data_IF_637876078898
#
_entry.id   IF_637876078898
#
_cell.length_a   1.000
_cell.length_b   1.000
_cell.length_c   1.000
_cell.angle_alpha   90.00
_cell.angle_beta   90.00
_cell.angle_gamma   90.00
#
_symmetry.space_group_name_H-M   'P 1'
#
loop_
_entity.id
_entity.type
_entity.pdbx_description
1 polymer ?
#
# COMPACT_ATOMS: atom_id res chain seq x y z
N UNK A 1 -17.63 16.05 -30.32
CA UNK A 1 -16.05 16.60 -30.53
C UNK A 1 -15.06 15.26 -29.71
N UNK A 2 -14.21 14.53 -30.72
CA UNK A 2 -13.50 13.25 -29.91
C UNK A 2 -12.49 14.26 -29.00
N UNK A 3 -12.44 13.47 -27.76
CA UNK A 3 -11.28 14.26 -26.73
C UNK A 3 -10.08 14.12 -27.67
N UNK A 4 -9.32 15.37 -27.55
CA UNK A 4 -8.08 15.94 -28.03
C UNK A 4 -7.15 14.62 -27.27
N UNK A 5 -6.51 13.98 -28.31
CA UNK A 5 -5.53 13.13 -27.92
C UNK A 5 -4.20 13.70 -26.83
N UNK A 6 -4.36 13.80 -25.23
CA UNK A 6 -3.61 14.39 -24.98
C UNK A 6 -2.58 13.31 -25.05
N UNK A 7 -1.00 14.58 -25.01
CA UNK A 7 -0.03 13.87 -25.88
C UNK A 7 0.85 13.36 -24.43
N UNK A 8 1.41 11.82 -24.55
CA UNK A 8 2.01 10.99 -23.78
C UNK A 8 3.26 12.30 -22.60
N UNK A 9 2.95 12.02 -21.54
CA UNK A 9 3.59 12.67 -20.37
C UNK A 9 5.11 12.55 -20.28
N UNK A 10 6.42 13.05 -21.39
CA UNK A 10 7.58 13.04 -20.90
C UNK A 10 8.40 12.15 -19.75
N UNK A 11 7.54 12.80 -18.63
CA UNK A 11 8.25 12.49 -17.30
C UNK A 11 9.98 13.05 -17.01
N UNK A 12 9.94 13.85 -17.93
CA UNK A 12 11.34 14.69 -17.63
C UNK A 12 12.18 14.95 -16.05
N UNK A 13 10.99 15.55 -15.33
CA UNK A 13 10.99 16.45 -14.10
C UNK A 13 10.83 15.47 -12.86
N UNK A 14 11.33 15.28 -11.74
CA UNK A 14 10.43 15.08 -10.70
C UNK A 14 10.26 15.75 -9.39
N UNK A 15 9.23 15.37 -8.90
CA UNK A 15 9.29 16.70 -7.85
C UNK A 15 9.55 15.61 -6.48
N UNK A 16 10.59 15.81 -5.95
CA UNK A 16 11.36 14.90 -4.96
C UNK A 16 11.06 15.49 -3.29
N UNK A 17 9.94 15.82 -2.73
CA UNK A 17 9.30 16.26 -2.01
C UNK A 17 8.13 16.59 -1.71
N UNK A 18 7.31 16.70 -0.62
CA UNK A 18 6.12 17.57 -0.39
C UNK A 18 6.00 18.38 -1.68
N UNK A 19 4.32 18.49 -2.16
CA UNK A 19 3.64 19.40 -3.25
C UNK A 19 4.40 20.56 -2.73
N UNK A 20 3.20 21.85 -3.17
CA UNK A 20 3.35 22.96 -3.09
C UNK A 20 2.09 22.92 -2.11
N UNK A 21 0.81 22.10 -2.69
CA UNK A 21 -0.35 22.04 -1.46
C UNK A 21 0.06 21.51 -0.28
N UNK A 22 1.17 20.46 -0.28
CA UNK A 22 0.84 20.22 0.75
C UNK A 22 2.10 20.43 1.73
N UNK A 23 3.07 21.61 1.29
CA UNK A 23 3.57 22.64 2.38
C UNK A 23 3.19 23.57 2.76
N UNK A 24 2.27 24.26 1.54
CA UNK A 24 1.74 25.81 2.24
C UNK A 24 0.25 25.90 2.62
N UNK A 25 -0.59 24.58 1.76
CA UNK A 25 -1.83 25.05 2.31
C UNK A 25 -2.61 23.57 3.15
N UNK A 26 -1.60 22.74 3.25
CA UNK A 26 -1.96 21.66 4.29
C UNK A 26 -1.20 21.75 5.57
N UNK A 27 0.34 22.49 5.22
CA UNK A 27 1.03 22.98 6.73
C UNK A 27 2.06 21.35 6.75
N UNK A 28 2.09 21.01 5.92
CA UNK A 28 3.11 19.82 6.19
C UNK A 28 4.16 20.30 6.60
N UNK A 29 4.73 19.89 7.29
CA UNK A 29 6.18 20.18 7.48
C UNK A 29 7.51 19.01 7.48
N UNK A 30 7.96 19.07 6.95
CA UNK A 30 9.11 17.67 6.34
C UNK A 30 10.05 18.00 7.44
N UNK A 31 10.52 16.68 8.09
CA UNK A 31 11.34 16.12 9.51
C UNK A 31 12.68 16.93 8.66
N UNK A 32 13.27 17.31 9.32
CA UNK A 32 14.49 18.00 9.21
C UNK A 32 15.74 16.70 8.95
N UNK A 33 16.69 16.56 8.29
CA UNK A 33 17.52 15.52 7.40
C UNK A 33 18.39 15.27 8.88
N UNK A 34 18.67 15.97 10.13
CA UNK A 34 19.14 15.11 11.03
C UNK A 34 18.37 14.56 11.90
N UNK A 35 17.31 14.88 11.87
CA UNK A 35 15.92 13.83 12.92
C UNK A 35 15.82 12.56 11.95
N UNK A 36 15.42 12.28 10.28
CA UNK A 36 15.04 11.64 9.43
C UNK A 36 16.72 10.49 9.61
N UNK A 37 17.79 11.29 9.84
CA UNK A 37 19.10 10.26 10.14
C UNK A 37 18.68 9.38 11.81
N UNK A 38 18.73 10.13 12.94
CA UNK A 38 18.67 10.28 14.12
C UNK A 38 17.07 8.80 13.94
N UNK A 39 15.87 8.63 13.35
CA UNK A 39 15.08 8.27 12.94
C UNK A 39 15.35 6.36 12.69
N UNK A 40 16.55 6.35 12.07
CA UNK A 40 17.23 5.10 11.55
C UNK A 40 18.16 4.68 12.88
N UNK A 41 18.08 5.09 13.58
CA UNK A 41 19.23 4.23 14.81
C UNK A 41 18.35 4.67 16.48
N UNK A 42 18.85 3.46 16.99
CA UNK A 42 18.33 3.16 18.16
C UNK A 42 18.40 3.78 19.26
N UNK A 43 19.68 5.36 18.95
CA UNK A 43 19.79 6.12 20.17
C UNK A 43 19.08 7.06 19.43
N UNK A 44 18.12 7.94 18.50
CA UNK A 44 17.06 8.18 18.21
C UNK A 44 18.46 9.98 17.58
N UNK A 45 19.62 9.69 17.48
CA UNK A 45 20.33 10.75 17.15
C UNK A 45 21.48 10.65 16.69
N UNK A 46 21.95 11.36 16.05
CA UNK A 46 23.30 10.95 14.51
C UNK A 46 24.00 10.85 16.10
N UNK A 47 25.08 10.26 15.58
CA UNK A 47 26.62 9.54 16.88
C UNK A 47 27.39 10.30 15.94
N UNK A 48 28.18 11.00 16.89
CA UNK A 48 29.34 12.14 16.77
C UNK A 48 30.53 11.56 16.66
N UNK A 49 30.98 11.10 15.45
CA UNK A 49 32.25 10.97 15.07
C UNK A 49 32.16 9.72 14.90
N UNK A 50 32.56 9.09 13.39
CA UNK A 50 33.07 7.62 12.57
C UNK A 50 32.06 7.33 11.69
N UNK A 51 31.05 7.27 11.67
CA UNK A 51 29.85 6.87 11.04
C UNK A 51 29.21 8.13 10.56
N UNK A 52 29.46 8.99 9.42
CA UNK A 52 28.75 9.58 8.72
C UNK A 52 27.55 9.08 7.84
N UNK A 53 26.40 8.70 8.66
CA UNK A 53 25.63 8.70 7.81
C UNK A 53 25.23 9.45 7.48
N UNK A 54 25.69 9.66 5.89
CA UNK A 54 24.65 10.70 4.83
C UNK A 54 23.06 10.39 4.66
N UNK A 55 21.98 11.28 4.97
CA UNK A 55 20.76 11.14 5.00
C UNK A 55 20.79 10.64 3.09
N UNK A 56 20.10 9.65 2.99
CA UNK A 56 19.74 9.43 1.58
C UNK A 56 19.08 10.33 0.65
N UNK A 57 19.95 10.62 -0.08
CA UNK A 57 19.51 11.59 -1.34
C UNK A 57 17.85 11.31 -1.71
N UNK A 58 17.40 12.49 -1.78
CA UNK A 58 15.64 12.78 -2.39
C UNK A 58 15.76 12.20 -3.69
N UNK A 59 16.07 12.65 -4.63
CA UNK A 59 16.84 11.38 -5.54
C UNK A 59 16.48 9.79 -5.75
N UNK A 60 16.32 9.35 -4.36
CA UNK A 60 16.67 7.87 -3.93
C UNK A 60 15.33 7.74 -3.45
N UNK A 61 15.08 8.02 -2.10
CA UNK A 61 13.98 8.32 -1.56
C UNK A 61 13.61 9.69 -1.17
N UNK A 62 12.25 10.15 -2.29
CA UNK A 62 11.72 11.36 -1.74
C UNK A 62 11.15 11.58 -0.42
N UNK A 63 10.76 12.84 -0.55
CA UNK A 63 9.63 13.60 0.81
C UNK A 63 8.56 12.51 0.20
N UNK A 64 7.39 12.19 1.07
CA UNK A 64 6.06 12.34 1.14
C UNK A 64 5.90 13.05 -0.06
N UNK A 65 4.92 12.38 -1.16
CA UNK A 65 4.28 13.58 -2.15
C UNK A 65 2.90 13.38 -1.48
N UNK A 66 2.55 15.06 -1.05
CA UNK A 66 0.80 15.05 -0.55
C UNK A 66 0.59 15.80 -2.04
N UNK A 67 -0.74 15.52 -2.10
CA UNK A 67 -1.92 16.19 -3.18
C UNK A 67 -3.25 16.95 -2.05
N UNK A 68 -3.85 17.79 -3.00
CA UNK A 68 -5.27 17.58 -1.90
C UNK A 68 -5.97 16.50 -2.08
N UNK A 69 -6.54 16.25 -0.45
CA UNK A 69 -7.42 15.07 0.16
C UNK A 69 -6.65 14.02 0.36
N UNK A 70 -5.42 13.90 0.30
CA UNK A 70 -4.30 13.16 0.85
C UNK A 70 -4.26 12.53 2.24
N UNK A 71 -4.26 11.72 2.86
CA UNK A 71 -3.90 11.22 4.34
C UNK A 71 -2.87 12.69 4.85
N UNK A 72 -2.06 12.61 4.55
CA UNK A 72 -0.95 13.68 5.38
C UNK A 72 -1.52 15.23 4.11
N UNK A 73 -2.35 15.31 3.66
CA UNK A 73 -3.13 16.89 3.50
C UNK A 73 -4.03 17.29 4.21
N UNK A 74 -5.05 15.77 4.70
CA UNK A 74 -6.08 15.91 5.73
C UNK A 74 -5.51 15.74 7.17
N UNK A 75 -4.52 15.07 7.62
CA UNK A 75 -3.76 15.02 8.77
C UNK A 75 -2.28 15.32 8.96
N UNK A 76 -1.67 16.28 7.96
CA UNK A 76 -0.33 17.27 8.34
C UNK A 76 0.78 16.86 9.98
N UNK A 77 -0.12 16.86 10.95
CA UNK A 77 0.99 16.61 11.79
C UNK A 77 0.90 15.18 12.41
N UNK A 78 0.30 14.25 11.97
CA UNK A 78 0.44 13.12 12.05
C UNK A 78 2.07 12.33 13.14
N UNK A 79 1.72 11.54 14.05
CA UNK A 79 2.95 11.74 14.75
C UNK A 79 4.31 10.61 14.00
N UNK A 80 5.14 11.05 13.94
CA UNK A 80 6.34 10.14 13.27
C UNK A 80 6.90 9.24 14.20
N UNK A 81 7.09 7.70 13.90
CA UNK A 81 7.28 6.77 14.55
C UNK A 81 8.95 6.81 14.13
N UNK A 82 9.65 7.07 14.72
CA UNK A 82 11.61 6.51 14.51
C UNK A 82 11.73 4.56 15.28
N UNK A 83 12.56 4.42 14.33
CA UNK A 83 13.31 2.93 15.09
C UNK A 83 13.28 2.86 16.62
N UNK A 84 13.85 4.21 17.04
CA UNK A 84 13.74 4.25 18.81
C UNK A 84 12.61 3.73 19.58
N UNK A 85 11.45 4.55 19.10
CA UNK A 85 10.33 4.78 19.88
C UNK A 85 9.74 2.95 19.19
N UNK A 86 9.73 2.69 17.90
CA UNK A 86 9.23 1.17 17.20
C UNK A 86 9.86 0.44 18.59
N UNK A 87 11.74 0.24 18.39
CA UNK A 87 12.08 -1.01 19.24
C UNK A 87 11.54 -0.96 20.50
N UNK A 88 11.54 -0.08 21.48
CA UNK A 88 10.74 0.14 22.74
C UNK A 88 9.61 -0.09 23.02
N UNK A 89 8.60 0.30 21.53
CA UNK A 89 7.42 0.10 21.47
C UNK A 89 6.83 -1.25 22.38
N UNK A 90 6.56 -1.50 23.77
CA UNK A 90 5.49 -2.76 24.17
C UNK A 90 3.91 -2.85 23.38
N UNK A 91 3.81 -2.77 22.14
CA UNK A 91 2.93 -2.81 21.72
C UNK A 91 3.52 -3.63 20.65
N UNK A 92 4.24 -3.60 19.53
CA UNK A 92 5.11 -4.79 18.91
C UNK A 92 4.97 -6.11 18.98
N UNK A 93 5.01 -6.91 18.40
CA UNK A 93 5.27 -8.71 18.58
C UNK A 93 6.78 -8.84 18.11
N UNK A 94 7.93 -9.14 18.94
CA UNK A 94 9.12 -9.62 18.70
C UNK A 94 8.78 -10.97 17.46
N UNK A 95 9.76 -10.95 16.51
CA UNK A 95 10.19 -11.83 15.71
C UNK A 95 11.05 -12.83 16.75
N UNK A 96 10.42 -14.09 16.30
CA UNK A 96 11.52 -14.87 17.39
C UNK A 96 11.72 -16.54 16.59
N UNK A 97 12.57 -16.89 16.82
CA UNK A 97 12.71 -18.57 15.92
C UNK A 97 11.94 -20.00 15.46
N UNK A 98 11.14 -19.68 16.88
CA UNK A 98 9.41 -20.23 17.58
C UNK A 98 8.34 -19.73 16.64
N UNK A 99 8.63 -18.43 16.36
CA UNK A 99 7.48 -17.47 15.40
C UNK A 99 8.06 -16.20 14.62
N UNK A 100 7.96 -16.89 13.65
CA UNK A 100 8.59 -16.29 12.05
C UNK A 100 8.03 -16.32 11.33
N UNK A 101 6.72 -17.33 11.32
CA UNK A 101 6.42 -17.27 9.72
C UNK A 101 5.16 -16.64 9.77
N UNK A 102 5.12 -16.08 8.35
CA UNK A 102 3.88 -14.45 7.88
C UNK A 102 3.03 -16.11 6.87
N UNK A 103 1.81 -15.92 7.35
CA UNK A 103 0.18 -16.50 6.66
C UNK A 103 -0.23 -16.27 5.74
N UNK A 104 -0.98 -16.89 4.73
CA UNK A 104 -1.59 -15.87 4.07
C UNK A 104 -3.05 -17.30 4.24
N UNK A 105 -4.31 -16.53 4.19
CA UNK A 105 -5.49 -16.85 4.01
C UNK A 105 -5.85 -16.81 3.11
N UNK A 106 -5.98 -17.84 1.74
CA UNK A 106 -6.86 -17.64 0.42
C UNK A 106 -8.20 -16.81 0.68
N UNK A 107 -8.89 -16.48 -0.16
CA UNK A 107 -9.76 -16.11 -0.32
C UNK A 107 -10.89 -17.05 -0.37
N UNK A 108 -12.05 -17.07 0.69
CA UNK A 108 -12.96 -17.76 0.89
C UNK A 108 -13.60 -18.48 0.31
N UNK A 109 -13.97 -19.63 0.16
CA UNK A 109 -14.60 -20.19 -1.10
C UNK A 109 -16.24 -19.69 -0.93
N UNK A 110 -16.92 -20.36 -1.45
CA UNK A 110 -18.26 -19.92 -1.25
C UNK A 110 -19.57 -21.22 -1.26
N UNK A 111 -19.96 -21.83 -0.57
CA UNK A 111 -20.86 -22.93 -0.58
C UNK A 111 -21.66 -22.48 -0.75
N UNK A 112 -22.66 -23.62 -1.34
CA UNK A 112 -24.01 -23.60 -2.21
C UNK A 112 -25.19 -23.36 -1.44
N UNK A 113 -24.91 -23.16 -0.19
CA UNK A 113 -26.35 -22.59 0.28
C UNK A 113 -25.86 -21.38 0.34
N UNK A 114 -24.66 -20.46 0.13
CA UNK A 114 -24.59 -19.13 0.69
C UNK A 114 -24.21 -18.38 -1.17
N UNK A 115 -24.89 -19.23 -2.07
CA UNK A 115 -24.30 -19.09 -3.71
C UNK A 115 -25.02 -18.33 -3.74
N UNK A 116 -26.25 -16.76 -3.46
CA UNK A 116 -26.55 -15.90 -3.38
C UNK A 116 -25.19 -14.33 -3.69
N UNK A 117 -24.36 -14.82 -2.77
CA UNK A 117 -23.56 -14.18 -2.26
C UNK A 117 -22.23 -14.13 -3.60
N UNK A 118 -22.69 -15.18 -4.51
CA UNK A 118 -21.36 -14.97 -5.60
C UNK A 118 -21.00 -13.75 -6.48
N UNK A 119 -21.87 -13.03 -6.44
CA UNK A 119 -22.14 -11.98 -7.28
C UNK A 119 -21.36 -10.52 -6.08
N UNK A 120 -21.52 -11.03 -5.22
CA UNK A 120 -20.88 -9.56 -4.65
C UNK A 120 -19.55 -9.44 -4.72
N UNK A 121 -18.68 -10.40 -4.78
CA UNK A 121 -17.58 -9.70 -5.44
C UNK A 121 -17.43 -9.12 -6.67
N UNK A 122 -18.03 -8.92 -7.48
CA UNK A 122 -18.13 -8.61 -8.80
C UNK A 122 -18.63 -6.55 -8.87
N UNK A 123 -18.56 -5.75 -9.01
CA UNK A 123 -18.81 -4.39 -8.99
C UNK A 123 -20.01 -4.35 -9.87
N UNK A 124 -20.85 -3.71 -9.52
CA UNK A 124 -21.76 -3.27 -10.25
C UNK A 124 -21.88 -2.11 -11.34
N UNK A 125 -20.73 -2.26 -12.32
CA UNK A 125 -20.17 -1.04 -13.30
C UNK A 125 -20.69 -1.40 -14.83
N UNK A 126 -21.05 -2.36 -14.88
CA UNK A 126 -21.43 -3.28 -16.45
C UNK A 126 -21.78 -2.10 -17.26
N UNK A 127 -22.83 -1.17 -17.21
CA UNK A 127 -23.28 -0.34 -17.78
C UNK A 127 -22.78 1.01 -18.24
N UNK A 128 -21.91 1.05 -17.56
CA UNK A 128 -21.14 2.60 -17.42
C UNK A 128 -19.41 1.88 -18.16
N UNK A 129 -19.14 0.90 -18.86
CA UNK A 129 -17.75 0.60 -19.15
C UNK A 129 -17.98 -0.26 -20.25
N UNK A 130 -17.04 -0.53 -21.36
CA UNK A 130 -16.81 -0.99 -22.63
C UNK A 130 -16.07 -2.33 -22.38
N UNK A 131 -16.80 -3.38 -22.58
CA UNK A 131 -16.33 -4.56 -22.62
C UNK A 131 -14.99 -4.92 -23.02
N UNK A 132 -14.95 -4.35 -24.21
CA UNK A 132 -14.05 -4.43 -24.88
C UNK A 132 -12.54 -3.98 -24.31
N UNK A 133 -12.99 -3.02 -23.79
CA UNK A 133 -11.72 -1.83 -23.16
C UNK A 133 -11.72 -2.63 -21.36
N UNK A 134 -12.50 -3.01 -20.92
CA UNK A 134 -12.46 -3.80 -19.64
C UNK A 134 -13.20 -5.25 -19.46
N UNK A 135 -12.28 -6.06 -19.97
CA UNK A 135 -12.70 -7.29 -19.98
C UNK A 135 -12.95 -8.09 -18.39
N UNK A 136 -13.66 -8.98 -18.44
CA UNK A 136 -13.93 -9.79 -16.83
C UNK A 136 -12.41 -10.54 -16.66
N UNK A 137 -11.99 -10.61 -15.51
CA UNK A 137 -10.40 -10.69 -15.38
C UNK A 137 -11.01 -11.46 -14.17
N UNK A 138 -9.58 -12.81 -14.22
CA UNK A 138 -9.54 -13.60 -13.09
C UNK A 138 -9.43 -12.82 -11.93
N UNK A 139 -9.13 -13.61 -10.64
CA UNK A 139 -8.98 -12.29 -9.62
C UNK A 139 -7.37 -13.01 -9.20
N UNK A 140 -6.96 -11.86 -8.44
CA UNK A 140 -5.22 -12.41 -8.26
C UNK A 140 -5.20 -13.50 -7.86
N UNK A 141 -3.67 -14.30 -8.20
CA UNK A 141 -3.24 -15.21 -7.58
C UNK A 141 -2.95 -15.23 -6.53
N UNK A 142 -3.20 -15.98 -4.97
CA UNK A 142 -2.84 -16.12 -3.46
C UNK A 142 -1.29 -16.50 -3.63
N UNK A 143 -0.89 -17.50 -4.87
CA UNK A 143 0.60 -17.56 -4.92
C UNK A 143 1.03 -16.65 -4.99
N UNK A 144 1.05 -15.75 -6.12
CA UNK A 144 1.85 -14.69 -6.64
C UNK A 144 1.73 -13.57 -5.44
N UNK A 145 0.44 -13.63 -4.89
CA UNK A 145 0.48 -12.70 -3.70
C UNK A 145 1.36 -12.88 -2.46
N UNK A 146 1.69 -14.02 -2.01
CA UNK A 146 2.81 -15.09 -1.20
C UNK A 146 4.09 -14.71 -1.90
N UNK A 147 3.95 -14.71 -3.41
CA UNK A 147 5.64 -14.94 -3.66
C UNK A 147 6.16 -12.89 -3.54
N UNK A 148 5.38 -12.19 -3.48
CA UNK A 148 5.47 -11.19 -3.65
C UNK A 148 6.21 -10.60 -2.35
N UNK A 149 5.08 -11.13 -1.39
CA UNK A 149 4.99 -10.98 0.40
C UNK A 149 6.39 -11.65 0.63
N UNK A 150 6.77 -12.95 0.40
CA UNK A 150 8.08 -13.77 0.57
C UNK A 150 9.24 -12.88 -0.02
N UNK A 151 8.82 -12.11 -1.18
CA UNK A 151 10.18 -11.86 -1.47
C UNK A 151 10.51 -10.33 -0.47
N UNK A 152 9.54 -9.30 -0.27
CA UNK A 152 9.20 -8.39 0.69
C UNK A 152 9.63 -8.61 2.07
N UNK A 153 9.10 -9.52 2.10
CA UNK A 153 9.91 -9.48 3.94
C UNK A 153 10.80 -10.82 4.45
N UNK A 154 11.09 -10.95 3.13
CA UNK A 154 12.78 -11.92 3.11
C UNK A 154 13.47 -11.78 4.67
N UNK A 155 13.62 -12.56 5.34
CA UNK A 155 14.11 -14.24 4.94
C UNK A 155 12.95 -14.85 5.23
N UNK A 156 11.83 -14.33 5.71
CA UNK A 156 10.76 -14.72 6.50
C UNK A 156 9.62 -15.36 6.02
N UNK A 157 9.78 -17.10 6.27
CA UNK A 157 8.89 -17.81 5.65
C UNK A 157 7.50 -17.57 5.72
N UNK A 158 6.92 -17.67 4.38
CA UNK A 158 5.77 -17.08 3.73
C UNK A 158 4.97 -18.40 3.38
N UNK A 159 4.00 -18.90 3.99
CA UNK A 159 2.96 -20.09 3.62
C UNK A 159 1.45 -19.61 3.65
N UNK A 160 0.91 -21.02 3.04
CA UNK A 160 -0.78 -20.83 2.96
C UNK A 160 -0.95 -20.94 4.31
N UNK A 161 -1.99 -20.67 4.74
CA UNK A 161 -2.70 -20.79 5.72
C UNK A 161 -3.43 -22.53 5.91
N UNK A 162 -3.62 -23.11 6.47
CA UNK A 162 -4.02 -24.41 6.61
C UNK A 162 -4.79 -24.82 6.65
N UNK A 163 -5.74 -24.14 7.55
CA UNK A 163 -7.26 -24.08 7.58
C UNK A 163 -7.88 -23.28 6.60
N UNK A 164 -8.99 -23.83 5.72
CA UNK A 164 -9.25 -23.08 4.92
C UNK A 164 -10.48 -22.21 4.97
N UNK A 165 -10.89 -21.23 4.92
CA UNK A 165 -12.34 -19.97 4.71
C UNK A 165 -13.36 -20.83 3.74
N UNK A 166 -14.33 -21.15 3.97
CA UNK A 166 -15.64 -21.22 3.56
C UNK A 166 -17.25 -20.18 4.42
N UNK A 167 -17.36 -19.34 3.03
CA UNK A 167 -18.78 -18.70 3.25
C UNK A 167 -19.89 -19.41 2.94
N UNK A 168 -20.61 -19.52 4.50
CA UNK A 168 -21.88 -20.64 4.75
C UNK A 168 -22.95 -19.92 4.82
N UNK A 169 -23.85 -20.31 4.74
CA UNK A 169 -25.71 -19.68 4.88
C UNK A 169 -25.31 -19.44 6.19
N UNK A 170 -25.90 -18.32 7.07
CA UNK A 170 -26.31 -18.13 8.59
C UNK A 170 -27.45 -18.91 8.79
N UNK A 171 -27.53 -19.81 9.36
CA UNK A 171 -28.88 -20.04 9.65
C UNK A 171 -28.60 -19.49 11.43
N UNK A 172 -29.80 -18.59 11.70
CA UNK A 172 -30.35 -18.35 12.89
C UNK A 172 -30.51 -19.22 13.88
N UNK A 173 -30.28 -19.97 14.59
CA UNK A 173 -30.73 -20.92 15.29
C UNK A 173 -30.98 -20.54 16.36
N UNK A 174 -32.42 -19.39 16.28
CA UNK A 174 -33.09 -19.18 17.25
C UNK A 174 -34.53 -17.98 16.83
N UNK A 175 -35.59 -18.58 16.60
CA UNK A 175 -36.79 -18.15 16.71
C UNK A 175 -36.90 -16.33 16.89
N UNK A 176 -36.23 -15.80 16.80
CA UNK A 176 -36.58 -14.12 16.72
C UNK A 176 -36.86 -13.66 15.39
N UNK A 177 -37.76 -14.12 14.86
CA UNK A 177 -38.74 -12.82 14.03
C UNK A 177 -38.95 -11.50 14.52
N UNK A 178 -37.82 -10.96 14.00
CA UNK A 178 -38.38 -9.56 14.12
C UNK A 178 -37.50 -8.36 14.59
N UNK A 179 -37.02 -8.03 13.76
CA UNK A 179 -36.23 -6.38 13.47
C UNK A 179 -36.11 -6.34 11.96
N UNK A 180 -37.15 -5.15 11.30
CA UNK A 180 -36.38 -5.07 9.89
C UNK A 180 -35.08 -3.98 10.15
N UNK A 181 -33.92 -3.63 11.07
CA UNK A 181 -33.05 -3.34 11.08
C UNK A 181 -31.90 -3.96 11.62
N UNK A 182 -31.69 -5.29 11.52
CA UNK A 182 -30.41 -6.08 11.97
C UNK A 182 -29.88 -6.54 10.67
N UNK A 183 -28.32 -5.80 10.63
CA UNK A 183 -27.56 -5.74 9.48
C UNK A 183 -27.47 -7.49 8.91
N UNK A 184 -27.42 -7.98 7.47
CA UNK A 184 -27.70 -9.10 7.19
C UNK A 184 -26.20 -10.19 7.34
N UNK A 185 -26.62 -11.30 8.03
CA UNK A 185 -25.40 -12.02 8.11
C UNK A 185 -25.14 -12.94 7.70
N UNK A 186 -23.82 -13.56 7.24
CA UNK A 186 -23.34 -14.55 6.14
C UNK A 186 -22.23 -15.49 7.53
N UNK A 187 -22.51 -16.69 7.19
CA UNK A 187 -21.42 -17.26 8.30
C UNK A 187 -20.09 -17.96 7.58
N UNK A 188 -18.91 -17.28 8.10
CA UNK A 188 -17.57 -17.87 7.53
C UNK A 188 -17.11 -19.09 8.76
N UNK A 189 -17.19 -20.33 8.16
CA UNK A 189 -16.81 -21.53 8.29
C UNK A 189 -15.20 -21.76 8.17
N UNK A 190 -14.53 -21.99 9.45
CA UNK A 190 -12.96 -21.96 9.43
C UNK A 190 -12.55 -23.72 10.00
N UNK A 191 -12.33 -24.43 8.82
CA UNK A 191 -11.86 -25.95 9.18
C UNK A 191 -12.56 -26.97 9.55
N UNK A 192 -14.32 -26.29 9.49
CA UNK A 192 -14.97 -27.45 9.19
C UNK A 192 -16.05 -27.45 10.65
N UNK A 193 -15.64 -26.53 11.47
CA UNK A 193 -16.07 -26.93 13.37
C UNK A 193 -16.19 -25.23 13.44
N UNK A 194 -15.90 -24.54 13.31
CA UNK A 194 -16.46 -23.01 13.77
C UNK A 194 -17.05 -22.14 12.94
N UNK A 195 -17.99 -21.70 13.15
CA UNK A 195 -18.33 -20.35 12.47
C UNK A 195 -18.90 -19.42 13.02
N UNK A 196 -17.96 -18.05 12.52
CA UNK A 196 -17.61 -17.41 12.64
C UNK A 196 -19.13 -16.14 11.87
N UNK A 197 -19.70 -15.39 12.66
CA UNK A 197 -21.10 -14.61 11.79
C UNK A 197 -20.43 -13.17 11.18
N UNK A 198 -20.73 -13.08 10.22
CA UNK A 198 -20.03 -11.50 9.72
C UNK A 198 -20.91 -10.71 9.18
N UNK A 199 -21.23 -9.91 9.51
CA UNK A 199 -21.91 -8.56 9.49
C UNK A 199 -22.18 -8.36 8.21
N UNK A 200 -23.05 -7.76 7.17
CA UNK A 200 -23.06 -7.59 5.80
C UNK A 200 -23.98 -6.41 5.47
N UNK A 201 -23.70 -5.39 4.90
CA UNK A 201 -24.72 -4.28 4.30
C UNK A 201 -24.38 -3.53 3.14
N UNK A 202 -25.60 -3.19 2.69
CA UNK A 202 -25.86 -2.78 1.30
C UNK A 202 -23.99 -1.55 1.10
N UNK A 203 -23.61 -1.64 0.09
CA UNK A 203 -22.77 -0.76 0.05
C UNK A 203 -23.38 0.61 -0.07
N UNK A 204 -22.62 1.83 0.52
CA UNK A 204 -23.21 3.18 0.33
C UNK A 204 -23.59 4.04 -1.29
N UNK A 205 -22.22 3.72 -1.68
CA UNK A 205 -21.69 4.02 -2.70
C UNK A 205 -22.35 3.56 -4.22
N UNK A 206 -22.80 2.52 -4.24
CA UNK A 206 -23.87 1.25 -5.08
C UNK A 206 -23.07 1.06 -6.25
N UNK A 207 -21.25 0.91 -5.99
CA UNK A 207 -20.86 0.31 -6.65
C UNK A 207 -20.56 -1.41 -6.23
N UNK A 208 -20.64 -1.63 -5.00
CA UNK A 208 -20.19 -3.01 -4.65
C UNK A 208 -21.68 -3.26 -4.15
N UNK A 209 -22.75 -4.36 -4.51
CA UNK A 209 -24.13 -4.89 -4.11
C UNK A 209 -23.82 -4.86 -2.05
N UNK A 210 -22.87 -5.49 -2.18
CA UNK A 210 -22.70 -5.61 -0.42
C UNK A 210 -21.70 -5.66 0.09
N UNK A 211 -21.04 -5.33 1.79
CA UNK A 211 -19.88 -4.92 2.21
C UNK A 211 -19.94 -5.98 3.08
N UNK A 212 -18.80 -6.79 3.43
CA UNK A 212 -18.64 -7.86 4.96
C UNK A 212 -18.06 -6.69 5.54
N UNK A 213 -18.41 -7.00 7.34
CA UNK A 213 -17.71 -6.15 8.25
C UNK A 213 -16.43 -7.15 8.35
N UNK A 214 -15.46 -5.83 7.99
CA UNK A 214 -13.98 -6.36 8.61
C UNK A 214 -13.62 -6.85 9.71
N UNK A 215 -13.84 -6.24 11.09
CA UNK A 215 -13.74 -6.89 12.07
C UNK A 215 -14.20 -8.35 12.19
N UNK A 216 -15.53 -8.58 11.91
CA UNK A 216 -15.51 -10.14 12.23
C UNK A 216 -14.81 -11.33 11.07
N UNK A 217 -14.47 -10.61 9.93
CA UNK A 217 -13.44 -10.99 9.41
C UNK A 217 -11.72 -11.61 10.31
N UNK A 218 -11.13 -10.06 11.09
CA UNK A 218 -10.04 -10.11 11.67
C UNK A 218 -10.55 -11.31 12.69
N UNK A 219 -11.80 -11.37 13.23
CA UNK A 219 -11.90 -12.28 14.63
C UNK A 219 -12.08 -13.46 14.63
N UNK A 220 -12.76 -14.18 12.99
CA UNK A 220 -12.59 -15.11 12.16
C UNK A 220 -11.01 -15.74 12.07
N UNK A 221 -9.74 -14.56 11.02
CA UNK A 221 -8.90 -15.06 11.68
C UNK A 221 -7.88 -15.11 12.61
N UNK A 222 -8.43 -14.94 13.46
CA UNK A 222 -7.67 -15.18 15.09
C UNK A 222 -7.83 -16.09 15.31
N UNK A 223 -8.71 -16.76 15.52
CA UNK A 223 -9.60 -18.16 15.64
C UNK A 223 -8.42 -19.23 14.79
N UNK A 224 -8.28 -18.87 13.61
CA UNK A 224 -7.42 -19.75 13.06
C UNK A 224 -5.79 -19.94 12.79
N UNK A 225 -5.06 -18.59 13.94
CA UNK A 225 -4.07 -18.68 13.41
C UNK A 225 -2.79 -19.98 13.96
N UNK A 226 -1.71 -20.45 13.04
CA UNK A 226 -1.02 -21.54 14.08
C UNK A 226 -0.40 -20.94 15.00
N UNK A 227 0.56 -21.61 15.77
CA UNK A 227 1.52 -21.62 16.57
C UNK A 227 2.74 -20.78 16.00
N UNK A 228 3.35 -21.05 15.12
CA UNK A 228 4.71 -20.48 14.44
C UNK A 228 4.18 -19.28 13.84
N UNK A 229 3.05 -18.91 13.72
CA UNK A 229 2.96 -17.59 12.98
C UNK A 229 3.21 -16.45 13.53
N UNK A 230 4.16 -15.71 13.26
CA UNK A 230 4.23 -14.44 13.20
C UNK A 230 2.97 -13.32 13.44
N UNK A 231 2.52 -13.72 11.70
CA UNK A 231 1.13 -12.37 11.65
C UNK A 231 0.29 -13.38 10.34
N UNK A 232 -0.29 -13.09 9.99
CA UNK A 232 -1.58 -13.74 9.45
C UNK A 232 -2.21 -12.82 7.88
N UNK A 233 -2.35 -12.93 6.79
CA UNK A 233 -3.25 -11.56 6.06
C UNK A 233 -4.16 -12.66 5.66
N UNK A 234 -5.49 -12.22 5.61
CA UNK A 234 -6.78 -12.71 4.70
C UNK A 234 -6.87 -12.17 3.64
N UNK A 235 -7.05 -12.58 2.05
CA UNK A 235 -7.44 -12.14 1.02
C UNK A 235 -9.25 -12.24 0.91
N UNK A 236 -9.54 -11.30 0.51
CA UNK A 236 -11.22 -10.81 0.46
C UNK A 236 -11.14 -10.48 -1.04
N UNK A 237 -12.38 -11.44 -1.64
CA UNK A 237 -12.79 -10.85 -2.91
C UNK A 237 -13.94 -9.54 -3.07
N UNK A 238 -14.98 -9.75 -2.14
CA UNK A 238 -15.98 -8.96 -1.40
C UNK A 238 -15.41 -7.67 -0.93
N UNK A 239 -16.00 -6.08 -1.28
CA UNK A 239 -16.22 -5.28 -0.27
C UNK A 239 -16.13 -5.44 1.01
N UNK A 240 -15.24 -4.46 1.26
CA UNK A 240 -15.17 -4.37 3.03
C UNK A 240 -15.49 -3.48 3.78
N UNK A 241 -15.64 -2.81 4.71
CA UNK A 241 -15.78 -1.31 6.14
C UNK A 241 -15.69 -1.81 7.16
N UNK A 242 -15.39 -1.23 8.10
CA UNK A 242 -14.81 -1.28 9.48
C UNK A 242 -16.20 -1.03 10.60
N UNK A 243 -16.73 0.68 10.19
CA UNK A 243 -17.58 0.38 10.78
C UNK A 243 -18.79 1.37 10.06
N UNK A 244 -19.87 2.47 10.70
CA UNK A 244 -20.98 3.07 10.09
C UNK A 244 -20.66 4.54 9.57
N UNK A 245 -19.43 4.99 10.27
CA UNK A 245 -18.78 5.93 9.01
C UNK A 245 -17.65 6.05 8.07
N UNK A 246 -17.56 4.50 8.13
CA UNK A 246 -17.16 4.36 6.44
C UNK A 246 -17.54 4.56 5.34
N UNK A 247 -17.05 4.99 4.51
CA UNK A 247 -17.41 4.51 2.92
C UNK A 247 -17.41 2.93 2.37
N UNK A 248 -15.81 2.50 2.60
CA UNK A 248 -15.39 1.44 2.22
C UNK A 248 -13.58 1.48 2.76
N UNK A 249 -13.47 -0.12 3.14
CA UNK A 249 -11.96 -0.46 3.61
C UNK A 249 -11.11 -1.36 2.73
N UNK A 250 -10.28 -1.21 1.91
CA UNK A 250 -9.35 -2.11 0.86
C UNK A 250 -8.83 -2.71 1.88
N UNK A 251 -8.21 -2.93 3.31
CA UNK A 251 -6.52 -3.04 3.74
C UNK A 251 -7.11 -2.46 5.79
N UNK A 252 -7.04 -3.86 6.74
CA UNK A 252 -6.57 -3.15 7.92
C UNK A 252 -6.06 -4.25 8.79
N UNK A 253 -5.50 -4.29 9.23
CA UNK A 253 -4.48 -4.42 10.59
C UNK A 253 -4.54 -4.55 11.79
N UNK A 254 -4.81 -5.42 12.77
CA UNK A 254 -4.97 -5.56 13.91
C UNK A 254 -3.33 -5.76 14.04
N UNK A 255 -2.31 -4.69 14.35
CA UNK A 255 -0.93 -4.78 14.72
C UNK A 255 -0.84 -5.93 15.55
N UNK A 256 -1.02 -5.82 17.00
CA UNK A 256 -0.69 -6.30 18.26
C UNK A 256 -1.44 -7.71 17.76
N UNK A 257 -2.75 -8.06 17.97
CA UNK A 257 -3.32 -9.34 17.36
C UNK A 257 -2.61 -10.05 16.28
N UNK A 258 -1.19 -9.39 15.26
CA UNK A 258 -0.91 -9.83 13.79
C UNK A 258 -1.22 -10.11 13.25
N UNK A 259 -2.79 -10.03 13.06
CA UNK A 259 -3.89 -10.04 12.14
C UNK A 259 -4.09 -9.07 10.93
N UNK A 260 -4.52 -9.52 9.71
CA UNK A 260 -4.72 -8.12 8.94
C UNK A 260 -6.07 -8.94 7.91
N UNK A 261 -6.71 -8.18 6.94
CA UNK A 261 -7.35 -8.53 5.68
C UNK A 261 -6.82 -7.10 5.08
N UNK A 262 -7.18 -7.85 3.64
CA UNK A 262 -6.92 -7.08 2.55
C UNK A 262 -8.30 -7.34 1.45
N UNK A 263 -8.89 -6.53 1.08
CA UNK A 263 -9.77 -7.14 -0.06
C UNK A 263 -8.96 -6.22 -1.03
N UNK A 264 -9.54 -7.44 -2.60
CA UNK A 264 -9.17 -6.77 -3.69
C UNK A 264 -10.14 -6.36 -4.55
N UNK A 265 -11.48 -6.05 -3.65
CA UNK A 265 -12.78 -5.53 -4.86
C UNK A 265 -12.11 -4.16 -5.26
N UNK A 266 -12.23 -2.92 -4.61
CA UNK A 266 -11.80 -1.56 -4.93
C UNK A 266 -10.63 -1.63 -6.11
N UNK A 267 -9.62 -2.62 -5.75
CA UNK A 267 -8.42 -2.63 -6.86
C UNK A 267 -8.52 -2.80 -8.18
N UNK A 268 -9.89 -3.33 -8.55
CA UNK A 268 -10.02 -3.68 -10.03
C UNK A 268 -9.74 -2.34 -10.94
N UNK A 269 -9.32 -2.39 -12.14
CA UNK A 269 -9.02 -1.31 -12.76
C UNK A 269 -9.79 -0.85 -13.21
N UNK A 270 -11.24 -2.09 -13.65
CA UNK A 270 -12.50 -1.19 -14.31
C UNK A 270 -12.95 -0.03 -13.51
N UNK A 271 -12.46 -0.15 -11.88
CA UNK A 271 -13.07 0.91 -11.35
C UNK A 271 -12.38 2.55 -10.82
N UNK A 272 -11.01 2.18 -12.02
CA UNK A 272 -9.74 3.61 -11.64
C UNK A 272 -10.95 4.86 -11.78
N UNK A 273 -11.62 4.97 -12.70
CA UNK A 273 -12.39 6.27 -13.47
C UNK A 273 -13.49 6.63 -12.19
N UNK A 274 -13.66 5.78 -12.09
CA UNK A 274 -14.36 6.24 -10.48
C UNK A 274 -14.38 6.64 -9.19
N UNK A 275 -13.05 6.24 -9.29
CA UNK A 275 -12.12 6.82 -8.13
C UNK A 275 -11.47 7.69 -8.26
N UNK A 276 -11.52 8.36 -9.73
CA UNK A 276 -10.16 9.12 -9.79
C UNK A 276 -8.54 8.96 -10.11
N UNK A 277 -8.89 7.34 -10.40
CA UNK A 277 -7.23 6.69 -10.25
C UNK A 277 -6.57 7.60 -11.73
N UNK A 278 -5.78 7.97 -12.05
CA UNK A 278 -4.74 8.30 -12.57
C UNK A 278 -4.18 7.35 -13.33
N UNK A 279 -4.07 6.38 -14.08
CA UNK A 279 -3.31 5.31 -14.61
C UNK A 279 -1.82 5.62 -14.84
N UNK A 280 -1.74 6.63 -15.92
CA UNK A 280 -0.74 7.49 -16.49
C UNK A 280 0.39 7.83 -15.19
N UNK A 281 -0.01 8.38 -14.06
CA UNK A 281 0.97 9.05 -13.15
C UNK A 281 0.48 8.06 -12.33
N UNK A 282 0.76 6.93 -11.85
CA UNK A 282 0.62 5.77 -10.63
C UNK A 282 2.38 5.76 -10.61
N UNK A 283 2.95 5.23 -9.32
CA UNK A 283 3.98 5.49 -8.88
C UNK A 283 5.15 4.52 -10.13
N UNK A 284 6.08 4.71 -10.49
CA UNK A 284 6.81 6.41 -9.94
C UNK A 284 6.24 7.09 -10.57
N UNK A 285 5.40 7.38 -11.39
CA UNK A 285 5.33 8.83 -12.48
C UNK A 285 4.47 9.61 -11.95
N UNK A 286 3.75 9.28 -10.48
CA UNK A 286 3.66 9.72 -9.55
C UNK A 286 4.38 11.40 -9.31
N UNK A 287 5.66 10.99 -8.74
CA UNK A 287 6.29 12.07 -8.78
C UNK A 287 6.51 12.94 -9.82
N UNK A 288 5.83 13.04 -11.19
CA UNK A 288 5.97 13.74 -12.17
C UNK A 288 6.14 15.12 -12.10
N UNK A 289 6.81 16.13 -12.23
CA UNK A 289 6.48 17.34 -12.03
C UNK A 289 5.28 17.99 -12.30
N UNK A 290 5.05 18.45 -13.64
CA UNK A 290 4.25 18.60 -14.89
C UNK A 290 2.43 18.03 -13.95
N UNK A 291 2.60 17.18 -13.60
CA UNK A 291 1.20 16.13 -13.30
C UNK A 291 0.99 16.70 -11.93
N UNK A 292 1.86 16.97 -10.89
CA UNK A 292 1.81 17.22 -9.09
C UNK A 292 1.12 18.88 -9.45
N UNK A 293 2.01 19.70 -10.35
CA UNK A 293 1.48 20.84 -10.39
C UNK A 293 -0.17 21.17 -10.85
N UNK A 294 -0.25 20.46 -12.29
CA UNK A 294 -1.56 20.32 -12.66
C UNK A 294 -2.42 19.90 -12.20
N UNK A 295 -2.22 18.97 -11.17
CA UNK A 295 -3.29 18.25 -10.39
C UNK A 295 -3.70 19.67 -8.98
N UNK A 296 -2.43 19.86 -7.93
CA UNK A 296 -2.27 21.23 -7.63
C UNK A 296 -3.26 22.45 -7.84
N UNK A 297 -3.46 22.73 -8.83
CA UNK A 297 -4.16 23.67 -9.81
C UNK A 297 -4.98 23.68 -9.98
N UNK A 298 -5.52 22.40 -10.66
CA UNK A 298 -7.06 22.01 -10.58
C UNK A 298 -7.92 21.68 -8.94
N UNK A 299 -7.42 21.20 -8.01
CA UNK A 299 -7.86 21.34 -7.03
C UNK A 299 -7.59 22.01 -5.76
N UNK A 300 -6.88 23.36 -6.47
CA UNK A 300 -6.67 24.43 -5.52
C UNK A 300 -7.76 25.64 -4.46
N UNK A 301 -9.07 24.86 -5.28
CA UNK A 301 -10.27 25.36 -5.04
C UNK A 301 -11.41 24.90 -3.85
N UNK A 302 -10.72 24.82 -2.82
CA UNK A 302 -11.14 23.78 -1.78
C UNK A 302 -12.19 23.39 -1.69
N UNK A 303 -13.11 22.48 -0.93
CA UNK A 303 -14.34 22.71 -0.29
C UNK A 303 -15.88 22.68 -0.27
N UNK A 304 -16.81 21.59 -1.38
CA UNK A 304 -17.45 21.67 -0.68
C UNK A 304 -18.26 19.94 -1.42
N UNK A 305 -18.65 19.15 -0.85
CA UNK A 305 -19.12 17.79 -1.34
C UNK A 305 -20.06 17.90 -2.05
N UNK A 306 -20.12 17.49 -2.93
CA UNK A 306 -21.09 16.61 -4.10
C UNK A 306 -22.06 17.86 -4.55
N UNK A 307 -21.67 18.39 -5.98
CA UNK A 307 -22.98 17.88 -7.19
C UNK A 307 -21.87 18.61 -8.43
N UNK A 308 -22.04 17.70 -9.40
CA UNK A 308 -22.07 18.54 -10.95
C UNK A 308 -21.17 20.11 -11.38
N UNK A 309 -19.87 19.62 -10.90
CA UNK A 309 -19.20 21.12 -11.33
C UNK A 309 -19.03 21.15 -13.20
N UNK A 310 -20.04 22.05 -13.82
CA UNK A 310 -19.89 22.59 -15.06
C UNK A 310 -18.53 23.20 -15.85
N UNK A 311 -18.27 23.18 -16.71
CA UNK A 311 -16.57 23.20 -17.56
C UNK A 311 -17.46 25.09 -17.54
N UNK A 312 -16.83 26.16 -16.93
CA UNK A 312 -17.03 27.08 -17.22
C UNK A 312 -15.39 27.30 -17.84
N UNK A 313 -15.05 27.92 -18.79
CA UNK A 313 -13.96 28.69 -19.84
C UNK A 313 -14.09 30.18 -18.88
N UNK A 314 -12.82 30.57 -18.51
CA UNK A 314 -12.29 31.48 -17.87
C UNK A 314 -11.19 32.13 -17.38
N UNK A 315 -10.49 32.91 -18.54
CA UNK A 315 -9.48 33.72 -17.71
C UNK A 315 -8.08 33.24 -17.13
N UNK A 316 -7.04 33.24 -18.16
CA UNK A 316 -5.60 33.53 -17.47
C UNK A 316 -5.87 34.13 -16.33
N UNK A 317 -5.11 33.33 -14.86
CA UNK A 317 -4.57 34.40 -13.92
C UNK A 317 -2.94 33.74 -14.00
N UNK A 318 -2.31 34.91 -14.07
CA UNK A 318 -0.57 35.35 -14.43
C UNK A 318 -0.43 34.63 -13.35
N UNK A 319 0.63 33.84 -13.57
CA UNK A 319 1.99 32.59 -13.40
C UNK A 319 2.86 33.42 -11.97
N UNK A 320 2.52 33.64 -10.91
CA UNK A 320 3.29 34.18 -9.99
C UNK A 320 4.15 32.74 -9.74
N UNK A 321 5.91 33.30 -10.13
CA UNK A 321 6.97 32.19 -10.22
C UNK A 321 7.26 32.44 -8.95
N UNK A 322 7.23 31.37 -7.82
CA UNK A 322 8.70 31.29 -6.98
C UNK A 322 8.34 29.79 -6.69
N UNK A 323 8.05 28.65 -7.22
CA UNK A 323 8.60 27.17 -7.13
C UNK A 323 9.93 26.94 -6.62
N UNK A 324 10.26 26.68 -5.22
CA UNK A 324 11.26 26.73 -4.71
C UNK A 324 12.05 25.36 -5.47
N UNK A 325 12.70 25.78 -6.20
CA UNK A 325 13.52 24.92 -7.71
C UNK A 325 14.48 23.71 -6.85
N UNK A 326 14.14 23.69 -5.50
CA UNK A 326 15.25 22.84 -4.63
C UNK A 326 14.60 21.34 -4.54
N UNK A 327 13.39 21.68 -4.98
CA UNK A 327 12.10 20.37 -4.60
C UNK A 327 12.11 19.93 -5.97
N UNK A 328 12.45 19.77 -7.31
CA UNK A 328 12.50 19.84 -8.24
C UNK A 328 13.52 19.19 -8.93
N UNK A 329 13.82 17.58 -9.55
CA UNK A 329 14.52 17.15 -10.19
C UNK A 329 14.51 16.80 -11.88
N UNK A 330 15.88 17.69 -12.63
CA UNK A 330 15.57 16.86 -13.82
C UNK A 330 16.68 15.48 -14.02
N UNK A 331 15.99 14.84 -14.39
CA UNK A 331 16.48 13.70 -14.87
C UNK A 331 17.31 13.46 -16.43
N UNK A 332 17.98 14.44 -16.87
CA UNK A 332 18.50 15.06 -17.61
C UNK A 332 19.97 15.24 -17.01
N UNK A 333 19.84 16.01 -16.18
CA UNK A 333 20.95 17.15 -15.45
C UNK A 333 21.65 16.48 -14.34
N UNK A 334 20.59 15.19 -14.11
CA UNK A 334 20.78 14.22 -12.64
C UNK A 334 21.01 13.35 -13.15
N UNK A 335 21.50 12.26 -14.14
CA UNK A 335 21.49 10.58 -14.50
C UNK A 335 21.51 9.88 -13.36
N UNK A 336 21.50 8.22 -13.66
CA UNK A 336 21.97 7.12 -12.64
C UNK A 336 21.24 7.57 -11.45
N UNK A 337 20.01 8.28 -10.85
CA UNK A 337 19.38 8.42 -9.64
C UNK A 337 18.61 6.88 -9.85
N UNK A 338 18.39 6.59 -8.93
CA UNK A 338 17.17 5.56 -8.61
C UNK A 338 15.62 5.59 -9.18
N UNK A 339 15.15 6.91 -8.95
CA UNK A 339 13.84 7.09 -9.23
C UNK A 339 14.02 7.73 -10.94
N UNK A 340 15.17 7.77 -11.23
CA UNK A 340 15.58 8.29 -12.84
C UNK A 340 15.81 6.55 -13.37
N UNK A 341 15.59 5.77 -12.71
CA UNK A 341 16.05 4.40 -12.91
C UNK A 341 14.41 3.58 -13.35
N UNK A 342 13.69 3.77 -11.95
CA UNK A 342 12.47 3.59 -12.23
C UNK A 342 11.15 4.62 -12.93
N UNK A 343 11.71 5.91 -13.32
CA UNK A 343 10.56 6.23 -14.11
C UNK A 343 10.75 5.75 -15.66
N UNK A 344 11.88 5.56 -15.97
CA UNK A 344 12.31 4.97 -17.10
C UNK A 344 11.82 3.46 -17.45
N UNK A 345 11.90 3.01 -16.56
CA UNK A 345 11.20 1.27 -16.56
C UNK A 345 10.07 1.66 -16.08
N UNK A 346 9.04 2.01 -15.73
CA UNK A 346 7.92 2.23 -15.76
C UNK A 346 6.89 3.01 -16.39
N UNK A 347 7.61 4.17 -17.26
CA UNK A 347 6.86 4.79 -18.27
C UNK A 347 6.22 3.91 -19.56
N UNK A 348 7.03 3.48 -19.82
CA UNK A 348 6.50 2.47 -21.28
C UNK A 348 5.43 1.37 -20.87
N UNK A 349 5.02 0.76 -19.79
CA UNK A 349 4.61 -0.09 -19.36
C UNK A 349 3.36 0.37 -18.01
N UNK A 350 3.26 1.65 -17.52
CA UNK A 350 2.43 2.11 -16.70
C UNK A 350 0.71 1.94 -16.94
N UNK A 351 0.45 2.26 -18.12
CA UNK A 351 -0.84 1.61 -18.64
C UNK A 351 -0.93 0.60 -19.29
N UNK A 352 -2.40 -0.27 -18.68
CA UNK A 352 -2.48 -1.44 -19.51
C UNK A 352 -2.91 -1.62 -20.66
N UNK A 353 -2.60 -2.69 -21.39
CA UNK A 353 -2.88 -2.82 -22.57
C UNK A 353 -4.12 -4.15 -22.90
N UNK A 354 -3.28 -4.95 -22.34
CA UNK A 354 -4.07 -6.01 -22.81
C UNK A 354 -4.62 -6.70 -21.20
N UNK A 355 -5.70 -7.99 -21.16
CA UNK A 355 -6.37 -8.19 -20.01
C UNK A 355 -5.30 -9.17 -18.87
N UNK A 356 -3.78 -9.12 -19.77
CA UNK A 356 -2.69 -9.97 -18.99
C UNK A 356 -2.02 -8.75 -17.90
N UNK A 357 -2.07 -7.21 -18.56
CA UNK A 357 -1.46 -6.05 -17.97
C UNK A 357 -2.84 -5.59 -17.25
N UNK A 358 -3.67 -5.88 -16.81
CA UNK A 358 -4.90 -5.55 -16.19
C UNK A 358 -5.06 -6.29 -14.90
N UNK A 359 -4.79 -7.78 -15.44
CA UNK A 359 -4.58 -8.61 -13.93
C UNK A 359 -3.49 -8.33 -13.04
N UNK A 360 -1.91 -7.84 -13.61
CA UNK A 360 -1.14 -7.61 -13.27
C UNK A 360 -1.08 -6.30 -12.59
N UNK A 361 -2.06 -5.12 -12.89
CA UNK A 361 -1.76 -3.88 -12.22
C UNK A 361 -3.11 -4.25 -10.96
N UNK A 362 -3.68 -4.89 -11.21
CA UNK A 362 -5.02 -5.68 -9.82
C UNK A 362 -4.35 -6.05 -8.79
N UNK A 363 -3.43 -7.29 -9.30
CA UNK A 363 -2.16 -7.93 -8.43
C UNK A 363 -1.52 -6.97 -7.48
N UNK A 364 -0.67 -6.23 -8.19
CA UNK A 364 0.22 -5.30 -8.01
C UNK A 364 -0.05 -4.41 -6.30
N UNK A 365 -1.49 -3.93 -6.69
CA UNK A 365 -2.00 -2.85 -5.69
C UNK A 365 -2.35 -3.92 -4.67
N UNK A 366 -2.96 -5.10 -4.88
CA UNK A 366 -3.51 -6.18 -3.45
C UNK A 366 -2.16 -6.35 -3.05
N UNK A 367 -0.96 -6.61 -3.68
CA UNK A 367 0.44 -7.24 -2.97
C UNK A 367 0.85 -6.18 -2.64
N UNK A 368 0.85 -4.68 -2.68
CA UNK A 368 1.32 -3.55 -2.00
C UNK A 368 0.58 -3.43 -0.80
N UNK A 369 -0.86 -3.43 -0.73
CA UNK A 369 -1.83 -3.31 0.17
C UNK A 369 -1.72 -4.36 1.50
N UNK A 370 -1.18 -5.68 1.11
CA UNK A 370 -1.36 -6.61 1.92
C UNK A 370 0.19 -6.95 2.80
N UNK A 371 1.24 -6.25 1.73
CA UNK A 371 2.44 -5.88 2.48
C UNK A 371 2.12 -4.92 3.41
N UNK A 372 1.78 -3.49 3.20
CA UNK A 372 1.33 -2.42 3.97
C UNK A 372 0.84 -3.07 5.34
N UNK A 373 -0.31 -3.68 5.06
CA UNK A 373 -1.33 -4.06 6.76
C UNK A 373 -0.51 -5.35 7.01
N UNK A 374 0.67 -6.27 6.55
CA UNK A 374 1.51 -6.84 7.70
C UNK A 374 3.07 -5.85 7.97
N UNK A 375 2.89 -4.74 7.42
CA UNK A 375 3.60 -3.76 8.35
C UNK A 375 3.39 -3.64 9.33
N UNK A 376 1.89 -3.38 9.69
CA UNK A 376 1.34 -2.72 10.71
C UNK A 376 1.31 -4.12 11.74
N UNK A 377 1.50 -5.30 11.57
CA UNK A 377 1.58 -6.79 12.03
C UNK A 377 3.33 -6.96 12.40
N UNK A 378 4.01 -5.97 11.89
CA UNK A 378 5.61 -5.93 12.67
C UNK A 378 5.44 -4.76 13.43
N UNK A 379 4.59 -3.91 13.82
CA UNK A 379 4.23 -2.95 14.66
C UNK A 379 4.33 -1.40 13.94
N UNK A 380 4.99 -1.31 12.93
CA UNK A 380 4.87 -0.07 12.21
C UNK A 380 3.96 0.61 11.79
N UNK A 381 3.80 1.88 12.29
CA UNK A 381 2.75 2.81 12.30
C UNK A 381 2.90 3.58 10.29
N UNK A 382 1.93 4.48 10.59
CA UNK A 382 1.68 5.76 9.37
C UNK A 382 3.41 6.13 8.93
N UNK A 383 4.30 6.16 7.80
CA UNK A 383 5.35 6.84 8.07
C UNK A 383 5.08 8.26 6.88
N UNK A 384 5.52 9.31 7.93
CA UNK A 384 5.65 10.75 7.82
C UNK A 384 7.26 11.16 6.78
N UNK A 385 8.11 9.99 6.99
CA UNK A 385 9.52 10.44 6.82
C UNK A 385 9.76 10.68 5.42
N UNK A 386 9.59 9.98 4.34
CA UNK A 386 9.76 9.55 3.06
C UNK A 386 8.04 9.08 2.14
N UNK A 387 8.40 8.89 1.42
CA UNK A 387 7.85 8.19 0.53
C UNK A 387 7.85 6.85 0.36
N UNK A 388 6.75 6.01 1.65
CA UNK A 388 7.23 4.88 1.22
C UNK A 388 5.84 4.31 1.65
N UNK A 389 6.00 2.53 1.64
CA UNK A 389 4.84 1.79 1.49
C UNK A 389 3.77 1.81 2.66
N UNK A 390 4.36 2.27 3.54
CA UNK A 390 3.64 2.43 5.35
C UNK A 390 2.93 3.69 5.32
N UNK A 391 2.78 4.71 4.57
CA UNK A 391 2.24 5.95 4.20
C UNK A 391 0.82 5.25 4.24
N UNK A 392 0.07 6.66 5.20
CA UNK A 392 -1.41 6.50 5.21
C UNK A 392 -2.08 6.91 3.51
N UNK A 393 -3.24 6.14 3.74
CA UNK A 393 -3.80 6.79 2.13
C UNK A 393 -5.37 7.00 3.00
N UNK A 394 -5.86 7.63 1.84
CA UNK A 394 -6.74 8.78 2.42
C UNK A 394 -8.07 8.18 1.16
N UNK A 395 -7.38 7.18 0.05
CA UNK A 395 -8.08 7.25 -1.08
C UNK A 395 -7.21 6.35 -1.72
N UNK A 396 -7.97 5.47 -3.15
CA UNK A 396 -7.68 4.34 -4.16
C UNK A 396 -6.69 5.21 -5.48
N UNK A 397 -6.65 6.93 -5.37
CA UNK A 397 -5.58 7.94 -5.99
C UNK A 397 -4.32 8.41 -5.51
N UNK A 398 -4.75 8.41 -3.91
CA UNK A 398 -2.97 8.56 -2.97
C UNK A 398 -2.63 7.17 -2.98
N UNK A 399 -3.17 5.78 -2.48
CA UNK A 399 -2.87 4.33 -2.57
C UNK A 399 -2.22 4.32 -3.81
N UNK A 400 -2.49 4.24 -5.04
CA UNK A 400 -1.98 4.09 -6.63
C UNK A 400 -0.49 4.74 -6.63
N UNK A 401 0.16 6.04 -5.77
CA UNK A 401 0.71 6.75 -6.14
C UNK A 401 1.71 6.32 -5.08
N UNK A 402 1.87 5.81 -4.06
CA UNK A 402 2.76 5.04 -2.68
C UNK A 402 3.61 4.38 -3.50
N UNK A 403 4.92 4.19 -2.60
CA UNK A 403 5.86 3.30 -3.91
C UNK A 403 5.75 1.76 -3.09
N UNK A 404 5.84 0.99 -3.50
CA UNK A 404 6.25 -0.74 -3.24
C UNK A 404 7.67 -1.01 -2.33
N UNK A 405 7.84 0.13 -1.63
CA UNK A 405 9.37 0.19 -0.93
C UNK A 405 8.95 0.24 0.51
N UNK A 406 10.21 -0.01 1.60
CA UNK A 406 10.28 0.49 2.93
C UNK A 406 10.89 1.49 2.62
N UNK A 407 10.90 2.88 2.98
CA UNK A 407 12.19 3.82 3.68
C UNK A 407 13.05 3.78 4.44
N UNK A 408 14.10 4.08 4.84
CA UNK A 408 15.20 4.06 5.26
C UNK A 408 14.68 4.08 6.73
N UNK A 409 13.87 4.21 7.30
CA UNK A 409 13.18 4.73 8.23
C UNK A 409 12.68 3.48 8.79
N UNK A 410 11.50 2.62 7.96
CA UNK A 410 10.85 1.10 8.07
C UNK A 410 11.72 0.57 7.91
N UNK A 411 12.80 0.86 6.89
CA UNK A 411 13.62 -0.85 6.21
C UNK A 411 14.73 -0.97 7.83
N UNK A 412 14.72 -0.01 8.61
CA UNK A 412 16.03 -0.21 9.55
C UNK A 412 15.52 -1.10 10.93
N UNK A 413 13.77 -0.54 10.30
CA UNK A 413 12.64 -1.13 11.52
C UNK A 413 12.78 -2.73 11.58
N UNK A 414 11.95 -3.08 10.31
CA UNK A 414 12.34 -4.34 9.99
C UNK A 414 13.82 -5.30 10.00
N UNK A 415 14.56 -4.48 9.40
CA UNK A 415 15.78 -5.38 9.78
C UNK A 415 16.29 -5.44 11.62
N UNK A 416 16.33 -4.23 12.12
CA UNK A 416 15.92 -4.49 13.42
C UNK A 416 15.35 -5.58 14.23
N UNK A 417 13.93 -5.98 13.77
CA UNK A 417 13.24 -7.08 14.23
C UNK A 417 14.04 -8.36 13.50
N UNK A 418 13.99 -8.41 12.10
CA UNK A 418 14.64 -9.73 11.73
C UNK A 418 15.70 -10.05 12.67
N UNK A 419 16.54 -9.40 13.15
CA UNK A 419 18.11 -9.88 14.32
C UNK A 419 17.79 -9.80 15.31
N UNK A 420 16.72 -9.14 16.20
CA UNK A 420 16.76 -8.46 17.20
C UNK A 420 16.35 -9.96 18.37
N UNK A 421 16.15 -11.36 17.74
CA UNK A 421 15.78 -12.41 18.34
C UNK A 421 17.03 -13.69 17.91
N UNK A 422 17.76 -12.84 17.14
CA UNK A 422 18.66 -14.30 16.18
C UNK A 422 17.68 -15.05 14.98
N UNK A 423 16.92 -14.53 14.58
CA UNK A 423 16.14 -15.10 13.52
C UNK A 423 17.12 -14.85 12.10
N UNK A 424 17.62 -13.73 12.32
CA UNK A 424 18.92 -13.62 11.02
C UNK A 424 20.30 -13.32 12.07
N UNK A 425 21.41 -14.52 11.73
CA UNK A 425 22.44 -14.50 12.19
C UNK A 425 23.02 -13.11 12.26
N UNK A 426 23.95 -12.90 12.97
CA UNK A 426 25.24 -11.79 13.30
C UNK A 426 23.70 -11.03 14.46
N UNK A 427 22.71 -10.98 13.79
CA UNK A 427 21.81 -9.80 15.19
C UNK A 427 21.22 -10.69 16.12
N UNK A 428 21.58 -9.90 17.42
CA UNK A 428 21.22 -10.03 18.27
C UNK A 428 20.68 -8.85 19.39
N UNK A 429 19.17 -8.57 20.06
CA UNK A 429 18.83 -7.22 20.88
C UNK A 429 19.46 -6.21 20.16
N UNK A 430 18.96 -6.03 19.14
CA UNK A 430 19.38 -5.03 18.36
C UNK A 430 21.00 -4.21 18.08
N UNK A 431 22.11 -5.22 18.67
CA UNK A 431 23.33 -4.89 17.94
C UNK A 431 23.94 -6.28 16.94
N UNK A 432 24.46 -5.90 15.86
CA UNK A 432 25.03 -6.80 14.49
C UNK A 432 26.41 -6.89 15.36
N UNK A 433 26.92 -8.81 15.56
CA UNK A 433 28.06 -8.71 15.76
C UNK A 433 29.15 -8.35 15.04
N UNK A 434 28.98 -8.52 13.57
CA UNK A 434 30.10 -7.63 12.39
C UNK A 434 29.49 -6.50 12.20
N UNK A 435 30.72 -5.61 11.93
CA UNK A 435 30.43 -4.38 11.23
C UNK A 435 29.85 -4.65 9.56
N UNK A 436 28.58 -3.74 9.15
CA UNK A 436 28.38 -4.10 7.81
C UNK A 436 27.28 -5.09 7.89
N UNK A 437 27.22 -5.71 8.50
CA UNK A 437 25.90 -6.70 8.38
C UNK A 437 24.42 -6.62 8.15
N UNK A 438 24.06 -5.57 8.79
CA UNK A 438 23.04 -5.07 9.12
C UNK A 438 22.74 -4.68 7.67
N UNK A 439 23.40 -3.86 6.55
CA UNK A 439 23.68 -2.94 5.31
C UNK A 439 24.05 -4.71 4.39
N UNK A 440 24.42 -5.79 4.53
CA UNK A 440 24.43 -6.90 3.51
C UNK A 440 22.77 -7.45 3.94
N UNK A 441 22.29 -7.66 4.98
CA UNK A 441 21.09 -8.04 4.98
C UNK A 441 19.63 -6.84 4.29
N UNK A 442 20.30 -5.70 4.28
CA UNK A 442 19.58 -4.70 3.59
C UNK A 442 19.37 -5.41 2.18
N UNK A 443 21.18 -5.13 1.52
CA UNK A 443 21.19 -5.58 0.44
C UNK A 443 21.04 -6.67 0.26
N UNK A 444 20.69 -7.73 0.51
CA UNK A 444 20.13 -9.12 0.08
C UNK A 444 18.91 -9.20 -0.04
N UNK A 445 17.64 -8.68 0.99
CA UNK A 445 16.55 -8.07 0.66
C UNK A 445 16.23 -7.45 -0.90
N UNK A 446 17.06 -6.32 -0.84
CA UNK A 446 16.81 -5.81 -2.07
C UNK A 446 17.10 -6.75 -3.38
N UNK A 447 18.18 -7.82 -3.63
CA UNK A 447 18.52 -8.37 -4.57
C UNK A 447 17.33 -9.51 -4.34
N UNK A 448 16.51 -10.05 -3.46
CA UNK A 448 15.01 -10.82 -3.91
C UNK A 448 14.12 -10.06 -3.80
N UNK A 449 13.74 -9.21 -3.71
CA UNK A 449 13.12 -8.28 -4.44
C UNK A 449 12.93 -7.73 -5.46
N UNK A 450 14.41 -7.74 -6.16
CA UNK A 450 15.05 -7.27 -7.62
C UNK A 450 14.39 -8.83 -8.70
N UNK A 451 14.88 -9.87 -7.66
CA UNK A 451 14.49 -11.01 -8.47
C UNK A 451 13.21 -11.38 -8.76
N UNK A 452 11.99 -11.29 -7.87
CA UNK A 452 11.08 -10.96 -7.99
C UNK A 452 10.27 -10.10 -9.29
N UNK A 453 10.59 -8.98 -8.57
CA UNK A 453 10.37 -7.54 -10.19
C UNK A 453 10.50 -7.87 -11.26
N UNK A 454 11.89 -8.95 -12.16
CA UNK A 454 12.17 -9.28 -12.82
C UNK A 454 10.96 -10.23 -13.99
N UNK A 455 10.55 -10.85 -12.68
CA UNK A 455 9.37 -11.62 -13.35
C UNK A 455 8.01 -10.96 -14.07
N UNK A 456 7.83 -9.83 -13.45
CA UNK A 456 6.71 -9.12 -13.71
C UNK A 456 6.77 -7.79 -14.29
N UNK A 457 7.61 -7.85 -15.04
CA UNK A 457 8.40 -6.12 -16.29
C UNK A 457 7.53 -5.67 -16.84
N UNK A 458 6.17 -6.93 -17.22
CA UNK A 458 4.73 -6.27 -17.68
C UNK A 458 4.08 -5.12 -17.05
N UNK A 459 4.50 -4.80 -15.68
CA UNK A 459 3.20 -4.23 -14.82
C UNK A 459 4.43 -3.15 -14.19
N UNK A 460 3.77 -2.01 -14.52
CA UNK A 460 4.09 -0.88 -14.25
C UNK A 460 4.55 -0.44 -12.77
N UNK A 461 4.09 -1.02 -11.71
CA UNK A 461 5.01 -0.89 -10.23
C UNK A 461 6.06 -1.71 -10.53
N UNK A 462 5.88 -2.89 -10.17
CA UNK A 462 7.29 -4.38 -10.76
C UNK A 462 7.82 -3.60 -11.50
N UNK A 463 7.59 -2.79 -13.13
CA UNK A 463 8.77 -2.70 -13.31
C UNK A 463 9.57 -1.39 -13.15
N UNK A 464 8.67 -0.30 -12.71
CA UNK A 464 9.46 1.01 -11.49
C UNK A 464 9.98 0.42 -10.26
N UNK A 465 9.79 -0.57 -9.54
CA UNK A 465 10.85 -1.07 -8.61
C UNK A 465 11.69 -1.42 -8.85
N UNK A 466 11.58 -2.49 -9.89
CA UNK A 466 13.00 -3.16 -10.29
C UNK A 466 13.98 -2.25 -11.02
N UNK A 467 13.51 -1.35 -11.46
CA UNK A 467 14.46 -0.11 -11.58
C UNK A 467 14.85 0.71 -10.75
N UNK A 468 14.16 0.74 -10.18
CA UNK A 468 14.86 1.62 -8.66
C UNK A 468 15.74 0.82 -7.39
N UNK A 469 14.97 -0.39 -8.16
CA UNK A 469 16.27 -1.58 -6.91
C UNK A 469 17.69 -1.35 -7.43
N UNK A 470 18.04 -1.45 -9.15
CA UNK A 470 18.68 -1.46 -9.88
C UNK A 470 19.74 -0.37 -9.61
N UNK A 471 19.11 0.86 -9.76
CA UNK A 471 19.84 1.85 -9.06
C UNK A 471 20.24 1.98 -7.65
N UNK A 472 19.38 1.80 -6.21
CA UNK A 472 19.58 1.68 -5.24
C UNK A 472 20.45 0.76 -4.87
N UNK A 473 20.80 -0.60 -5.62
CA UNK A 473 22.03 -1.26 -5.20
C UNK A 473 23.35 -0.74 -5.95
N UNK A 474 23.62 0.35 -6.87
CA UNK A 474 24.80 0.39 -7.06
C UNK A 474 24.90 1.80 -6.45
N UNK A 475 24.24 2.31 -5.62
CA UNK A 475 24.69 3.41 -4.63
C UNK A 475 24.70 2.56 -3.78
N UNK A 476 24.81 1.50 -3.49
CA UNK A 476 25.44 1.08 -2.18
C UNK A 476 26.36 -0.20 -2.58
N UNK A 477 27.16 -0.51 -3.66
CA UNK A 477 28.13 -0.51 -3.97
C UNK A 477 29.57 0.49 -3.59
#
# INVERSE_FOLDING_TARGET
>A
MAPAKKKACAHQTLYVDASEHGRNAAGFERIPVEKRIGATTRAGRVSGAGDSAAAPVASTFPGPLILPDDDLALCPKYPPQSLRSWANGGYRNKITPERNTLYVADVPTIDDGAAFMRNWADPDVEDLIDPEEFPKLEHPSTEDIMAYLRAFYHPLPVKLLPTPFKFVKWDDDDGQKGKKTAPSMIGLAAGGSEVVGIRARPSPDEIARMQLNLNDLLDALTGALPADAYAAVMLVAQDMYEDEDDDFCCGRAFGGSRISAVSSFRYRPVLDAAFGVEVGHMWPLSHCAGFVREFCRENAGGGETGTKRKRGRGASASAGSSADDSSVLDLKKTPGTAMGAAVAAARRVVVPKTAGDQRGLWFSRVARTAAHELGHCFGMDHCVYYACVMQGTAGLGEDARQPPYLCPVCEAKLVFGLGEMGVVEGGRNGKWEQEGRRREVERERMEVMRGFCEGWMGVGMFAGFKGWLDGRLRELV
#
